data_IF_709772091780
#
_entry.id   IF_709772091780
#
_cell.length_a   1.000
_cell.length_b   1.000
_cell.length_c   1.000
_cell.angle_alpha   90.00
_cell.angle_beta   90.00
_cell.angle_gamma   90.00
#
_symmetry.space_group_name_H-M   'P 1'
#
loop_
_entity.id
_entity.type
_entity.pdbx_description
1 polymer ?
#
# COMPACT_ATOMS: atom_id res chain seq x y z
N UNK A 1 41.72 -51.52 -1.12
CA UNK A 1 40.40 -51.49 -1.67
C UNK A 1 39.67 -50.40 -0.98
N UNK A 2 40.10 -49.08 -0.70
CA UNK A 2 39.44 -48.03 -0.15
C UNK A 2 37.94 -47.54 -0.34
N UNK A 3 37.20 -47.32 0.47
CA UNK A 3 36.00 -47.20 -0.40
C UNK A 3 35.85 -45.29 -0.60
N UNK A 4 35.11 -45.00 -1.93
CA UNK A 4 35.38 -43.88 -2.25
C UNK A 4 33.96 -43.33 -1.92
N UNK A 5 34.77 -42.33 -0.92
CA UNK A 5 33.42 -41.50 -0.58
C UNK A 5 32.15 -40.90 -1.69
N UNK A 6 31.28 -41.53 -1.60
CA UNK A 6 30.12 -40.72 -2.81
C UNK A 6 30.29 -39.42 -2.80
N UNK A 7 30.45 -38.16 -3.56
CA UNK A 7 30.74 -36.85 -3.41
C UNK A 7 28.86 -36.72 -3.47
N UNK A 8 27.94 -37.25 -3.54
CA UNK A 8 26.56 -36.96 -3.58
C UNK A 8 26.03 -36.38 -2.05
N UNK A 9 26.42 -36.71 -1.08
CA UNK A 9 25.60 -36.68 0.05
C UNK A 9 25.77 -35.33 0.83
N UNK A 10 27.18 -34.43 0.29
CA UNK A 10 26.92 -33.23 0.43
C UNK A 10 25.89 -32.18 0.25
N UNK A 11 25.42 -32.54 -1.34
CA UNK A 11 24.57 -31.29 -1.65
C UNK A 11 23.24 -32.02 -1.29
N UNK A 12 22.52 -32.87 -1.11
CA UNK A 12 21.42 -33.03 -0.39
C UNK A 12 21.02 -31.94 1.03
N UNK A 13 22.45 -32.02 2.28
CA UNK A 13 21.88 -31.41 2.90
C UNK A 13 22.10 -29.81 3.13
N UNK A 14 22.48 -29.44 1.80
CA UNK A 14 23.00 -27.73 1.80
C UNK A 14 21.06 -27.35 1.08
N UNK A 15 20.63 -28.05 0.88
CA UNK A 15 19.40 -27.53 0.19
C UNK A 15 18.18 -27.26 1.47
N UNK A 16 17.86 -28.40 2.51
CA UNK A 16 16.91 -28.52 4.05
C UNK A 16 17.39 -27.39 4.89
N UNK A 17 18.82 -26.64 4.73
CA UNK A 17 19.37 -25.78 5.68
C UNK A 17 18.74 -24.24 5.89
N UNK A 18 17.78 -24.14 4.54
CA UNK A 18 17.15 -22.69 4.62
C UNK A 18 15.70 -23.27 4.68
N UNK A 19 14.84 -24.21 4.59
CA UNK A 19 13.83 -24.08 4.75
C UNK A 19 13.30 -23.64 6.84
N UNK A 20 11.92 -22.94 6.12
CA UNK A 20 11.64 -22.35 7.68
C UNK A 20 12.51 -21.18 8.38
N UNK A 21 13.25 -20.86 7.31
CA UNK A 21 13.93 -18.89 7.79
C UNK A 21 12.63 -18.15 7.52
N UNK A 22 12.80 -17.17 8.20
CA UNK A 22 11.71 -15.85 8.02
C UNK A 22 12.02 -15.11 6.71
N UNK A 23 11.14 -14.52 5.84
CA UNK A 23 11.41 -14.37 4.68
C UNK A 23 12.45 -12.93 4.80
N UNK A 24 13.31 -12.89 3.33
CA UNK A 24 14.77 -11.90 3.85
C UNK A 24 13.93 -10.06 3.79
N UNK A 25 14.65 -9.13 4.50
CA UNK A 25 14.10 -7.69 4.14
C UNK A 25 14.36 -7.24 2.42
N UNK A 26 13.51 -6.33 1.98
CA UNK A 26 13.56 -6.20 0.66
C UNK A 26 14.37 -5.31 0.59
N UNK A 27 15.09 -4.82 1.69
CA UNK A 27 16.41 -3.63 1.36
C UNK A 27 17.70 -4.26 1.00
N UNK A 28 17.82 -5.81 1.69
CA UNK A 28 18.51 -6.95 1.20
C UNK A 28 18.44 -7.69 0.35
N UNK A 29 16.98 -7.74 -0.26
CA UNK A 29 16.86 -8.83 -1.29
C UNK A 29 16.91 -8.28 -2.82
N UNK A 30 16.48 -7.09 -3.23
CA UNK A 30 16.76 -6.33 -4.31
C UNK A 30 16.55 -4.55 -3.48
N UNK A 31 17.83 -4.05 -3.32
CA UNK A 31 18.31 -2.93 -3.04
C UNK A 31 18.45 -1.77 -3.88
N UNK A 32 18.20 -1.99 -5.26
CA UNK A 32 17.73 -1.36 -6.57
C UNK A 32 16.22 -0.99 -6.29
N UNK A 33 15.56 -0.84 -5.21
CA UNK A 33 14.30 -0.35 -5.63
C UNK A 33 13.60 -0.13 -4.66
N UNK A 34 12.60 0.61 -4.95
CA UNK A 34 11.55 0.96 -3.35
C UNK A 34 10.81 0.23 -3.56
N UNK A 35 10.27 -0.16 -1.97
CA UNK A 35 8.58 -0.91 -2.12
C UNK A 35 7.58 0.00 -2.16
N UNK A 36 6.94 -0.34 -2.07
CA UNK A 36 5.34 0.02 -1.91
C UNK A 36 5.11 0.70 -0.33
N UNK A 37 5.61 0.48 0.54
CA UNK A 37 5.51 0.91 1.68
C UNK A 37 6.15 2.20 2.02
N UNK A 38 6.94 2.87 0.88
CA UNK A 38 7.54 4.30 0.84
C UNK A 38 6.90 4.48 -1.09
N UNK A 39 5.31 5.10 -0.41
CA UNK A 39 4.81 5.12 -2.18
C UNK A 39 5.59 5.98 -3.11
N UNK A 40 5.29 6.10 -4.36
CA UNK A 40 5.89 6.58 -5.19
C UNK A 40 5.06 7.77 -5.09
N UNK A 41 5.64 9.23 -5.79
CA UNK A 41 5.59 10.51 -6.00
C UNK A 41 4.21 9.97 -7.31
N UNK A 42 2.87 11.25 -7.25
CA UNK A 42 2.52 10.98 -8.54
C UNK A 42 2.65 11.66 -10.07
N UNK A 43 3.46 10.61 -10.65
CA UNK A 43 3.68 10.89 -11.89
C UNK A 43 2.89 10.95 -13.10
N UNK A 44 1.53 10.27 -12.49
CA UNK A 44 0.81 9.65 -13.65
C UNK A 44 0.11 10.95 -14.22
N UNK A 45 -0.08 12.21 -13.33
CA UNK A 45 -1.23 13.21 -13.25
C UNK A 45 -0.11 14.09 -14.75
N UNK A 46 0.03 13.46 -15.63
CA UNK A 46 0.48 14.22 -16.82
C UNK A 46 -0.09 15.26 -17.35
N UNK A 47 -1.45 15.53 -17.32
CA UNK A 47 -2.31 16.37 -18.27
C UNK A 47 -2.94 17.26 -16.94
N UNK A 48 -2.30 17.58 -16.38
CA UNK A 48 -2.76 18.55 -14.61
C UNK A 48 -3.90 18.29 -14.29
N UNK A 49 -4.48 17.40 -13.99
CA UNK A 49 -6.20 16.91 -13.74
C UNK A 49 -6.29 17.97 -12.61
N UNK A 50 -5.40 18.46 -11.68
CA UNK A 50 -5.89 19.99 -10.61
C UNK A 50 -6.45 20.51 -11.36
N UNK A 51 -6.02 21.27 -12.39
CA UNK A 51 -6.68 22.47 -13.14
C UNK A 51 -8.15 22.47 -13.66
N UNK A 52 -8.36 21.11 -13.11
CA UNK A 52 -9.99 20.83 -13.49
C UNK A 52 -10.88 20.74 -12.21
N UNK A 53 -9.77 20.78 -11.16
CA UNK A 53 -10.69 20.75 -9.95
C UNK A 53 -10.85 22.15 -8.76
N UNK A 54 -11.78 21.91 -8.54
CA UNK A 54 -12.30 23.26 -7.72
C UNK A 54 -10.85 23.24 -6.34
N UNK A 55 -10.56 24.57 -5.62
CA UNK A 55 -10.01 24.13 -4.64
C UNK A 55 -9.66 23.60 -3.61
N UNK A 56 -11.17 23.15 -3.01
CA UNK A 56 -11.93 22.42 -2.24
C UNK A 56 -11.31 20.81 -2.83
N UNK A 57 -11.84 20.38 -4.32
CA UNK A 57 -11.59 18.90 -4.32
C UNK A 57 -9.86 18.91 -4.77
N UNK A 58 -9.12 19.96 -4.93
CA UNK A 58 -7.45 19.74 -4.99
C UNK A 58 -7.25 19.63 -3.67
N UNK A 59 -8.08 20.11 -2.47
CA UNK A 59 -7.39 20.24 -0.96
C UNK A 59 -7.81 19.02 -0.69
N UNK A 60 -8.81 18.27 -0.82
CA UNK A 60 -9.54 16.66 -0.31
C UNK A 60 -8.25 15.54 -1.00
N UNK A 61 -7.83 15.93 -2.34
CA UNK A 61 -7.23 14.90 -3.25
C UNK A 61 -5.64 14.72 -2.53
N UNK A 62 -5.29 16.37 -2.23
CA UNK A 62 -3.86 16.24 -1.50
C UNK A 62 -3.97 15.05 -0.19
N UNK A 63 -5.37 15.51 0.66
CA UNK A 63 -5.55 15.12 2.37
C UNK A 63 -5.97 13.66 2.17
N UNK A 64 -6.42 13.09 1.32
CA UNK A 64 -7.00 11.64 1.06
C UNK A 64 -5.61 10.89 0.62
N UNK A 65 -4.91 11.54 -0.09
CA UNK A 65 -3.24 10.36 -0.59
C UNK A 65 -2.48 10.45 0.43
N UNK A 66 -2.66 11.71 1.14
CA UNK A 66 -1.44 11.78 1.89
C UNK A 66 -1.74 10.84 3.45
N UNK A 67 -3.22 10.53 3.65
CA UNK A 67 -3.20 9.58 4.40
C UNK A 67 -3.09 8.17 3.89
N UNK A 68 -3.61 7.86 2.56
CA UNK A 68 -3.24 6.28 2.01
C UNK A 68 -1.70 5.95 2.17
N UNK A 69 -0.74 6.85 1.86
CA UNK A 69 0.35 6.77 1.52
C UNK A 69 1.61 6.85 2.95
N UNK A 70 0.79 7.42 4.19
CA UNK A 70 1.83 7.57 5.27
C UNK A 70 1.02 6.21 6.59
N UNK A 71 -0.20 6.17 6.51
CA UNK A 71 -0.83 5.27 6.86
C UNK A 71 -1.14 3.68 6.61
N UNK A 72 -1.50 3.58 5.51
CA UNK A 72 -2.28 2.08 4.50
C UNK A 72 -0.85 1.64 3.85
N UNK A 73 -0.09 2.63 3.05
CA UNK A 73 1.05 2.08 2.14
C UNK A 73 2.12 0.87 3.04
N UNK A 74 2.47 1.68 4.21
CA UNK A 74 3.04 0.72 5.15
C UNK A 74 2.72 -0.39 5.54
N UNK A 75 1.68 -0.76 5.54
CA UNK A 75 0.40 -1.83 6.30
C UNK A 75 -0.02 -2.96 5.13
N UNK A 76 -0.18 -2.13 4.26
CA UNK A 76 -1.31 -3.28 3.09
C UNK A 76 -0.66 -4.38 3.03
N UNK A 77 0.56 -4.78 2.40
CA UNK A 77 0.66 -5.76 1.71
C UNK A 77 0.89 -6.81 2.80
N UNK A 78 1.31 -6.86 4.09
CA UNK A 78 0.72 -7.90 5.47
C UNK A 78 -0.91 -8.25 5.53
N UNK A 79 -1.06 -7.34 5.90
CA UNK A 79 -2.85 -7.20 5.33
C UNK A 79 -3.52 -7.96 4.60
N UNK A 80 -3.23 -8.10 3.09
CA UNK A 80 -3.50 -8.03 1.73
C UNK A 80 -2.93 -9.89 1.82
N UNK A 81 -1.83 -9.82 1.96
CA UNK A 81 -1.21 -11.29 2.20
C UNK A 81 -1.74 -12.28 2.85
N UNK A 82 -2.65 -11.67 4.02
CA UNK A 82 -3.05 -12.17 5.36
C UNK A 82 -4.64 -12.31 5.19
N UNK A 83 -5.23 -11.63 3.89
CA UNK A 83 -6.62 -11.57 4.08
C UNK A 83 -7.47 -11.00 5.62
N UNK A 84 -6.63 -9.98 6.11
CA UNK A 84 -7.14 -9.60 7.50
C UNK A 84 -7.52 -7.82 6.95
N UNK A 85 -8.25 -7.89 7.54
CA UNK A 85 -8.76 -6.02 7.51
C UNK A 85 -8.22 -5.15 8.70
N UNK A 86 -7.50 -4.07 8.06
CA UNK A 86 -6.73 -3.48 9.05
C UNK A 86 -7.63 -2.13 10.17
N UNK A 87 -8.40 -3.15 11.06
CA UNK A 87 -9.40 -2.20 11.93
C UNK A 87 -8.86 -0.95 13.15
N UNK A 88 -7.63 -1.16 12.93
CA UNK A 88 -6.88 0.31 13.48
C UNK A 88 -7.12 1.68 12.29
N UNK A 89 -6.88 1.06 11.35
CA UNK A 89 -7.07 2.49 10.10
C UNK A 89 -8.16 2.93 10.12
N UNK A 90 -9.51 2.69 10.61
CA UNK A 90 -10.81 3.23 10.52
C UNK A 90 -10.81 4.84 11.61
N UNK A 91 -10.16 4.77 12.18
CA UNK A 91 -10.20 6.20 12.99
C UNK A 91 -9.89 7.13 11.75
N UNK A 92 -8.26 6.94 11.12
CA UNK A 92 -7.57 7.75 10.35
C UNK A 92 -8.42 7.52 8.61
N UNK A 93 -8.86 6.93 8.16
CA UNK A 93 -10.48 7.22 7.01
C UNK A 93 -11.34 7.86 7.73
N UNK A 94 -11.83 7.54 8.90
CA UNK A 94 -12.99 8.10 9.50
C UNK A 94 -12.70 9.69 9.64
N UNK A 95 -11.14 10.75 9.67
CA UNK A 95 -10.89 11.87 9.90
C UNK A 95 -10.90 12.63 8.17
N UNK A 96 -10.84 11.79 7.44
CA UNK A 96 -11.06 12.49 6.33
C UNK A 96 -12.07 12.44 5.78
N UNK A 97 -13.51 12.31 6.38
CA UNK A 97 -14.64 12.83 6.18
C UNK A 97 -15.32 12.60 4.77
N UNK A 98 -14.51 11.76 4.37
CA UNK A 98 -15.02 11.03 2.68
C UNK A 98 -16.45 9.81 2.56
N UNK A 99 -16.51 9.09 4.19
CA UNK A 99 -17.51 8.48 4.26
C UNK A 99 -18.54 9.51 3.97
N UNK A 100 -19.88 8.46 3.12
CA UNK A 100 -21.47 9.53 2.94
C UNK A 100 -21.37 10.11 1.84
N UNK A 101 -20.10 10.44 1.30
CA UNK A 101 -19.78 10.58 -0.19
C UNK A 101 -20.48 11.93 -0.52
N UNK A 102 -21.36 12.57 -1.69
CA UNK A 102 -22.49 13.17 -1.84
C UNK A 102 -23.51 13.40 -1.30
N UNK A 103 -23.93 12.74 -0.28
CA UNK A 103 -25.00 12.62 0.65
C UNK A 103 -24.82 14.03 1.86
N UNK A 104 -26.05 14.61 1.88
CA UNK A 104 -26.26 15.66 2.03
C UNK A 104 -26.99 15.86 3.40
N UNK A 105 -26.54 16.45 4.06
CA UNK A 105 -27.45 16.17 5.78
C UNK A 105 -26.98 14.84 6.72
N UNK A 106 -27.36 14.68 7.28
CA UNK A 106 -27.51 13.14 8.47
C UNK A 106 -25.73 13.07 8.77
N UNK A 107 -25.11 13.78 8.96
CA UNK A 107 -23.86 14.40 9.27
C UNK A 107 -23.09 13.71 8.30
N UNK A 108 -23.10 13.61 7.14
CA UNK A 108 -22.25 13.11 6.22
C UNK A 108 -21.81 14.73 5.69
N UNK A 109 -20.36 14.36 4.49
CA UNK A 109 -19.66 15.48 4.55
C UNK A 109 -20.44 16.37 3.11
N UNK A 110 -21.58 16.30 2.28
CA UNK A 110 -22.22 16.56 1.17
C UNK A 110 -21.10 16.63 0.12
N UNK A 111 -20.05 16.33 -0.02
CA UNK A 111 -19.36 16.34 -1.12
C UNK A 111 -19.88 16.71 -2.74
N UNK A 112 -18.98 17.40 -3.30
CA UNK A 112 -19.25 17.48 -5.11
C UNK A 112 -18.90 16.07 -5.60
N UNK A 113 -19.85 15.71 -6.49
CA UNK A 113 -19.89 13.87 -7.33
C UNK A 113 -17.94 13.97 -7.52
N UNK A 114 -17.26 15.01 -8.26
CA UNK A 114 -16.05 15.10 -8.56
C UNK A 114 -15.21 14.93 -7.53
N UNK A 115 -15.21 15.68 -6.33
CA UNK A 115 -14.61 15.38 -4.64
C UNK A 115 -15.09 14.45 -4.15
N UNK A 116 -15.84 13.29 -4.66
CA UNK A 116 -16.27 11.77 -3.94
C UNK A 116 -15.64 11.14 -5.10
N UNK A 117 -15.49 11.29 -6.26
CA UNK A 117 -15.17 10.51 -7.51
C UNK A 117 -13.30 10.75 -7.06
N UNK A 118 -13.00 12.05 -6.75
CA UNK A 118 -11.08 11.60 -6.85
C UNK A 118 -11.10 11.19 -5.55
N UNK A 119 -11.61 11.41 -4.31
CA UNK A 119 -11.40 10.99 -3.00
C UNK A 119 -11.53 9.44 -3.14
N UNK A 120 -12.08 8.66 -4.10
CA UNK A 120 -11.64 7.21 -4.26
C UNK A 120 -10.75 6.73 -5.27
N UNK A 121 -10.50 7.72 -6.41
CA UNK A 121 -8.94 7.47 -6.88
C UNK A 121 -8.03 7.33 -5.72
N UNK A 122 -8.31 8.21 -5.01
CA UNK A 122 -6.97 8.35 -3.93
C UNK A 122 -7.09 7.64 -2.97
N UNK A 123 -7.74 6.58 -2.91
CA UNK A 123 -7.79 5.77 -2.01
C UNK A 123 -7.83 4.06 -2.74
N UNK A 124 -7.70 3.87 -4.09
CA UNK A 124 -8.15 3.00 -4.86
C UNK A 124 -6.79 2.34 -5.35
#
# INVERSE_FOLDING_TARGET
MAPSQNQGDHFVGSINSHVGLPALDVSIAFPQATPASIFPPSESDYYQFDDLLSDEEQVLRRKVREVMEKEIAPIMTTHWEKAEFPYHAIPKLASLKVAGGTIKGYGCPGLSLTGSAIAIAEVA
#
